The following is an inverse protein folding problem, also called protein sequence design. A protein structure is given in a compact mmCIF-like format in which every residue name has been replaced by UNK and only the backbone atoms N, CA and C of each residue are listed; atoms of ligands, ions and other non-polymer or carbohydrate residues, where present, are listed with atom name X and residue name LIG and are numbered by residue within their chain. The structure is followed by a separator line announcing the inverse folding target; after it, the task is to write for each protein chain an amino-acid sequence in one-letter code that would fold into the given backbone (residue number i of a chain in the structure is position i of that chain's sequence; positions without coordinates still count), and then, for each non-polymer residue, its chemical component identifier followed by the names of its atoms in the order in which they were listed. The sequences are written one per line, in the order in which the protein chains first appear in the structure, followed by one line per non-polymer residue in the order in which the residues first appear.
data_IF_817697120958
#
_entry.id   IF_817697120958
#
_cell.length_a   1.000
_cell.length_b   1.000
_cell.length_c   1.000
_cell.angle_alpha   90.00
_cell.angle_beta   90.00
_cell.angle_gamma   90.00
#
_symmetry.space_group_name_H-M   'P 1'
#
loop_
_entity.id
_entity.type
_entity.pdbx_description
1 polymer ?
#
# COMPACT_ATOMS: atom_id res chain seq x y z
N UNK A 1 -3.88 -1.24 8.54
CA UNK A 1 -4.73 0.11 7.95
C UNK A 1 -5.39 1.72 8.90
N UNK A 2 -6.16 0.69 9.71
CA UNK A 2 -7.08 1.50 10.93
C UNK A 2 -6.00 2.07 11.83
N UNK A 3 -4.96 1.42 12.83
CA UNK A 3 -3.72 1.87 13.47
C UNK A 3 -2.90 3.00 12.90
N UNK A 4 -3.04 2.56 11.87
CA UNK A 4 -1.41 3.26 10.57
C UNK A 4 -2.51 4.61 10.37
N UNK A 5 -3.93 4.72 10.16
CA UNK A 5 -4.33 5.87 9.51
C UNK A 5 -4.38 6.70 11.19
N UNK A 6 -5.18 6.21 12.25
CA UNK A 6 -4.86 7.22 13.26
C UNK A 6 -3.86 7.88 13.57
N UNK A 7 -2.67 7.24 13.33
CA UNK A 7 -1.34 7.65 14.07
C UNK A 7 -0.96 8.30 12.77
N UNK A 8 -1.29 8.12 11.44
CA UNK A 8 -0.70 9.25 10.72
C UNK A 8 -1.62 10.54 10.55
N UNK A 9 -2.60 10.29 10.67
CA UNK A 9 -3.68 11.63 11.24
C UNK A 9 -3.07 12.52 12.34
N UNK A 10 -2.96 11.85 13.42
CA UNK A 10 -1.76 12.74 14.57
C UNK A 10 -0.59 12.88 14.25
N UNK A 11 -0.14 12.28 13.25
CA UNK A 11 1.35 12.72 13.00
C UNK A 11 1.22 14.06 11.95
N UNK A 12 0.34 13.66 11.21
CA UNK A 12 -0.17 15.46 10.10
C UNK A 12 -1.22 16.30 10.67
N UNK A 13 -1.48 16.05 11.89
CA UNK A 13 -1.63 17.34 12.49
C UNK A 13 -0.68 18.35 13.60
N UNK A 14 0.40 17.50 13.76
CA UNK A 14 1.47 18.05 14.08
C UNK A 14 2.84 18.56 13.05
N UNK A 15 2.29 17.96 11.79
CA UNK A 15 3.21 18.50 10.75
C UNK A 15 2.55 18.59 9.49
N UNK A 16 3.30 18.52 8.47
CA UNK A 16 2.78 18.42 7.35
C UNK A 16 2.89 17.28 6.74
N UNK A 17 1.63 17.03 5.62
CA UNK A 17 0.95 15.84 4.95
C UNK A 17 2.37 15.11 4.47
N UNK A 18 3.42 16.03 3.83
CA UNK A 18 4.72 15.14 3.10
C UNK A 18 5.55 14.60 4.25
N UNK A 19 6.24 15.52 4.94
CA UNK A 19 6.76 15.40 6.65
C UNK A 19 5.98 14.21 7.06
N UNK A 20 4.59 14.02 6.81
CA UNK A 20 4.29 12.71 8.28
C UNK A 20 4.87 11.41 7.26
N UNK A 21 4.01 11.48 5.62
CA UNK A 21 4.39 10.08 4.99
C UNK A 21 5.90 10.13 4.90
N UNK A 22 6.81 11.57 4.80
CA UNK A 22 8.35 10.65 4.53
C UNK A 22 8.67 9.80 5.85
N UNK A 23 8.13 10.44 7.07
CA UNK A 23 8.76 10.20 8.68
C UNK A 23 8.18 8.24 8.82
N UNK A 24 7.08 7.98 8.16
CA UNK A 24 6.40 7.15 8.08
C UNK A 24 7.47 5.91 7.34
N UNK A 25 7.65 6.41 6.12
CA UNK A 25 8.26 5.57 5.31
C UNK A 25 9.99 5.01 5.96
N UNK A 26 10.62 6.23 6.35
CA UNK A 26 11.74 5.95 6.67
C UNK A 26 11.49 4.99 8.13
N UNK A 27 10.62 5.19 9.08
CA UNK A 27 10.83 4.16 10.25
C UNK A 27 10.38 3.16 9.20
N UNK A 28 9.39 2.58 8.15
CA UNK A 28 8.85 1.47 7.93
C UNK A 28 10.29 0.77 7.21
N UNK A 29 11.13 1.90 6.73
CA UNK A 29 12.60 1.12 6.23
C UNK A 29 13.94 0.71 6.88
N UNK A 30 13.37 1.50 8.16
CA UNK A 30 14.18 0.87 9.29
C UNK A 30 14.18 -0.02 9.50
N UNK A 31 12.61 -0.07 10.05
CA UNK A 31 12.14 -1.56 10.63
C UNK A 31 12.28 -2.82 9.77
N UNK A 32 12.23 -2.73 9.06
CA UNK A 32 12.41 -3.72 7.81
C UNK A 32 14.02 -3.86 7.45
N UNK A 33 14.82 -3.17 7.29
CA UNK A 33 15.83 -3.38 7.00
C UNK A 33 16.45 -3.90 8.84
N UNK A 34 16.01 -3.35 10.04
CA UNK A 34 16.15 -4.61 11.15
C UNK A 34 15.76 -6.06 11.27
N UNK A 35 14.18 -5.87 10.65
CA UNK A 35 13.85 -7.44 10.77
C UNK A 35 14.28 -8.25 9.48
N UNK A 36 14.88 -7.63 8.40
CA UNK A 36 15.80 -8.27 7.34
C UNK A 36 17.45 -8.95 8.39
N UNK A 37 17.81 -8.00 8.88
CA UNK A 37 19.72 -8.18 9.80
C UNK A 37 18.92 -9.67 10.29
N UNK A 38 17.75 -9.50 11.46
CA UNK A 38 17.80 -10.93 12.32
C UNK A 38 17.11 -12.22 11.45
N UNK A 39 16.41 -11.84 10.64
CA UNK A 39 15.31 -13.10 9.78
C UNK A 39 15.96 -13.66 8.44
N UNK A 40 17.48 -13.75 8.34
CA UNK A 40 18.57 -14.55 7.59
C UNK A 40 19.00 -14.00 6.05
N UNK A 41 19.39 -12.57 6.31
CA UNK A 41 20.17 -12.19 5.19
C UNK A 41 19.91 -12.60 3.90
N UNK A 42 18.84 -12.64 3.51
CA UNK A 42 18.44 -13.40 2.01
C UNK A 42 18.88 -12.24 0.80
N UNK A 43 19.29 -12.39 -0.38
CA UNK A 43 20.18 -11.15 -1.38
C UNK A 43 19.59 -9.96 -1.40
N UNK A 44 18.99 -9.27 -0.51
CA UNK A 44 18.42 -7.60 -0.87
C UNK A 44 18.30 -7.21 -2.49
N UNK A 45 19.39 -8.02 -3.16
CA UNK A 45 19.22 -7.79 -4.29
C UNK A 45 18.79 -8.16 -5.31
N UNK A 46 17.91 -9.22 -5.10
CA UNK A 46 16.99 -9.98 -5.71
C UNK A 46 15.80 -9.40 -6.33
N UNK A 47 14.94 -8.21 -5.37
CA UNK A 47 14.36 -7.17 -5.85
C UNK A 47 14.53 -6.73 -7.10
N UNK A 48 16.04 -6.65 -7.16
CA UNK A 48 16.48 -6.02 -8.84
C UNK A 48 16.81 -6.88 -9.74
N UNK A 49 16.75 -8.63 -9.19
CA UNK A 49 16.20 -9.33 -10.45
C UNK A 49 15.00 -9.59 -10.83
N UNK A 50 13.79 -8.77 -10.49
CA UNK A 50 12.60 -9.29 -10.81
C UNK A 50 12.17 -8.92 -12.49
N UNK A 51 11.86 -9.82 -12.98
CA UNK A 51 11.60 -9.92 -14.62
C UNK A 51 11.57 -8.26 -15.37
N UNK A 52 10.38 -7.94 -14.70
CA UNK A 52 9.76 -7.27 -15.30
C UNK A 52 10.01 -5.75 -14.39
N UNK A 53 10.47 -4.59 -14.55
CA UNK A 53 10.96 -3.51 -14.24
C UNK A 53 9.97 -2.78 -13.66
N UNK A 54 9.19 -3.14 -14.31
CA UNK A 54 7.93 -2.13 -14.61
C UNK A 54 6.70 -2.49 -12.75
N UNK A 55 7.37 -3.66 -12.19
CA UNK A 55 6.84 -3.76 -10.90
C UNK A 55 7.63 -3.22 -9.54
N UNK A 56 8.73 -2.81 -10.56
CA UNK A 56 10.10 -1.98 -9.04
C UNK A 56 9.31 -0.42 -9.07
N UNK A 57 8.26 -0.20 -10.30
CA UNK A 57 7.14 1.34 -9.86
C UNK A 57 6.14 0.92 -8.63
N UNK A 58 6.03 -0.11 -8.17
CA UNK A 58 5.03 -0.03 -6.57
C UNK A 58 5.15 1.19 -6.49
N UNK A 59 6.64 1.32 -6.09
CA UNK A 59 6.95 2.42 -4.94
C UNK A 59 6.33 3.86 -5.20
N UNK A 60 6.15 3.73 -6.70
CA UNK A 60 5.36 5.51 -7.30
C UNK A 60 4.25 5.00 -7.40
N UNK A 61 3.58 3.73 -7.30
CA UNK A 61 1.94 4.23 -7.94
C UNK A 61 1.40 3.73 -5.91
N UNK A 62 2.20 3.47 -4.93
CA UNK A 62 2.24 3.43 -3.80
C UNK A 62 1.87 4.61 -3.18
N UNK A 63 2.90 5.54 -3.57
CA UNK A 63 3.36 7.17 -2.80
C UNK A 63 1.84 7.26 -3.39
N UNK A 64 1.37 7.73 -4.89
CA UNK A 64 -0.07 8.16 -5.53
C UNK A 64 -0.90 7.25 -4.75
N UNK A 65 -1.58 6.20 -4.26
CA UNK A 65 -2.32 5.72 -3.51
C UNK A 65 -2.36 6.70 -2.37
N UNK A 66 -1.35 6.84 -1.61
CA UNK A 66 -1.25 6.99 -0.42
C UNK A 66 -1.62 8.85 -0.43
N UNK A 67 -1.33 9.47 -1.80
CA UNK A 67 -1.74 10.81 -2.10
C UNK A 67 -3.48 10.89 -1.72
N UNK A 68 -4.02 9.86 -2.38
CA UNK A 68 -5.08 9.83 -2.46
C UNK A 68 -6.03 9.71 -1.76
N UNK A 69 -5.50 8.56 -0.94
CA UNK A 69 -5.91 8.16 0.56
C UNK A 69 -5.93 9.60 1.64
N UNK A 70 -4.96 10.53 1.48
CA UNK A 70 -4.85 11.55 2.42
C UNK A 70 -5.93 12.53 1.84
N UNK A 71 -5.56 12.74 0.33
CA UNK A 71 -7.12 13.81 0.24
C UNK A 71 -8.42 12.90 0.63
N UNK A 72 -8.58 12.22 0.08
CA UNK A 72 -9.92 11.51 0.44
C UNK A 72 -10.24 11.91 1.98
N UNK A 73 -9.37 11.74 3.24
CA UNK A 73 -9.58 11.31 4.64
C UNK A 73 -9.62 13.25 4.95
N UNK A 74 -8.97 13.91 3.83
CA UNK A 74 -9.14 15.10 4.10
C UNK A 74 -10.66 15.83 3.86
N UNK A 75 -11.10 15.29 2.34
CA UNK A 75 -12.79 15.60 2.04
C UNK A 75 -13.80 15.18 2.75
N UNK A 76 -13.77 13.92 3.10
CA UNK A 76 -15.04 13.08 3.49
C UNK A 76 -14.81 12.34 5.23
N UNK A 77 -13.74 12.81 6.02
CA UNK A 77 -13.33 12.33 7.08
C UNK A 77 -12.62 10.89 7.03
N UNK A 78 -12.23 10.73 8.00
CA UNK A 78 -10.96 9.36 8.46
C UNK A 78 -12.02 7.67 7.61
N UNK A 79 -13.27 8.51 8.22
CA UNK A 79 -13.87 6.78 9.01
C UNK A 79 -14.72 6.34 7.64
N UNK A 80 -15.38 7.58 6.84
CA UNK A 80 -15.46 7.27 5.04
C UNK A 80 -14.74 7.22 4.38
N UNK A 81 -13.39 7.66 3.97
CA UNK A 81 -12.50 7.97 3.72
C UNK A 81 -12.00 6.04 3.40
N UNK A 82 -11.78 5.58 4.79
CA UNK A 82 -11.25 4.26 4.83
C UNK A 82 -12.25 3.21 4.31
N UNK A 83 -13.57 3.39 4.56
CA UNK A 83 -14.75 2.09 4.30
C UNK A 83 -14.45 2.11 2.27
N UNK A 84 -14.46 3.45 2.33
CA UNK A 84 -14.71 3.64 0.57
C UNK A 84 -12.79 3.13 -0.32
N UNK A 85 -11.82 3.39 0.85
CA UNK A 85 -10.55 2.86 0.18
C UNK A 85 -10.65 1.31 0.02
N UNK A 86 -11.46 0.75 1.48
CA UNK A 86 -11.76 -0.98 0.91
C UNK A 86 -12.29 -1.35 0.35
N UNK A 87 -13.30 -0.89 0.13
CA UNK A 87 -14.53 -1.17 -0.60
C UNK A 87 -13.96 -1.27 -2.11
N UNK A 88 -13.04 0.12 -2.72
CA UNK A 88 -12.75 0.13 -4.06
C UNK A 88 -11.48 -0.90 -4.22
N UNK A 89 -10.93 -1.20 -3.19
CA UNK A 89 -9.33 -2.05 -2.68
C UNK A 89 -9.75 -3.38 -3.30
N UNK A 90 -11.20 -3.96 -2.51
CA UNK A 90 -11.80 -5.57 -2.70
C UNK A 90 -12.27 -5.72 -4.34
N UNK A 91 -12.90 -4.26 -4.68
CA UNK A 91 -13.51 -4.39 -6.19
C UNK A 91 -11.95 -4.49 -7.34
N UNK A 92 -11.29 -3.88 -6.97
CA UNK A 92 -9.83 -4.20 -7.84
C UNK A 92 -9.01 -5.10 -7.96
N UNK A 93 -9.19 -5.77 -6.70
CA UNK A 93 -8.37 -7.08 -6.50
C UNK A 93 -9.54 -8.38 -7.46
N UNK A 94 -10.72 -8.26 -6.81
CA UNK A 94 -11.55 -8.78 -7.18
C UNK A 94 -11.59 -9.25 -9.04
N UNK A 95 -11.48 -7.83 -9.54
CA UNK A 95 -11.36 -7.71 -11.00
C UNK A 95 -9.64 -8.07 -11.71
N UNK A 96 -9.24 -7.97 -10.97
CA UNK A 96 -7.42 -8.27 -11.01
C UNK A 96 -7.41 -10.07 -11.23
N UNK A 97 -7.94 -10.82 -10.09
CA UNK A 97 -8.11 -12.20 -10.15
C UNK A 97 -9.02 -12.72 -11.46
N UNK A 98 -10.41 -11.81 -11.66
CA UNK A 98 -11.05 -12.35 -12.80
C UNK A 98 -10.39 -11.98 -14.01
N UNK A 99 -10.16 -11.33 -14.44
CA UNK A 99 -8.98 -11.18 -15.28
C UNK A 99 -7.70 -11.57 -15.36
N UNK A 100 -7.48 -12.64 -14.53
CA UNK A 100 -5.53 -12.77 -14.84
C UNK A 100 -4.43 -12.12 -14.53
N UNK A 101 -4.72 -10.19 -14.77
CA UNK A 101 -4.06 -9.51 -14.95
C UNK A 101 -2.55 -9.81 -13.86
N UNK A 102 -1.55 -9.04 -14.10
CA UNK A 102 -0.45 -9.19 -13.87
C UNK A 102 0.13 -10.86 -13.48
N UNK A 103 -0.24 -11.70 -13.95
CA UNK A 103 0.21 -13.18 -13.44
C UNK A 103 -0.44 -13.89 -12.90
N UNK A 104 -1.29 -13.47 -11.60
CA UNK A 104 -2.43 -14.12 -10.53
C UNK A 104 -3.32 -15.38 -11.00
N UNK A 105 -3.09 -16.41 -11.04
CA UNK A 105 -4.08 -17.38 -11.15
C UNK A 105 -5.38 -16.61 -11.47
N UNK A 106 -6.15 -17.36 -12.81
CA UNK A 106 -7.45 -16.58 -13.32
C UNK A 106 -8.76 -17.51 -12.26
N UNK A 107 -8.85 -16.89 -11.32
CA UNK A 107 -10.09 -17.57 -10.86
C UNK A 107 -11.50 -17.47 -11.71
N UNK A 108 -11.77 -18.71 -12.01
CA UNK A 108 -13.11 -18.09 -12.56
C UNK A 108 -14.00 -17.71 -12.22
N UNK A 109 -15.01 -16.93 -12.68
CA UNK A 109 -16.29 -16.35 -12.44
C UNK A 109 -16.69 -16.89 -11.23
N UNK A 110 -17.12 -17.87 -10.29
CA UNK A 110 -17.55 -18.25 -9.49
C UNK A 110 -18.65 -17.50 -9.23
N UNK A 111 -19.88 -17.03 -9.46
CA UNK A 111 -20.94 -16.41 -9.50
C UNK A 111 -21.74 -17.18 -8.03
N UNK A 112 -21.55 -17.22 -6.63
CA UNK A 112 -21.87 -17.77 -5.45
C UNK A 112 -23.15 -17.11 -5.31
N UNK A 113 -24.48 -17.88 -6.09
CA UNK A 113 -25.77 -17.67 -6.16
C UNK A 113 -25.80 -18.25 -4.60
#
# INVERSE_FOLDING_TARGET
MSVQGVFNTRVMDSSSMWAATSWVHISAFAASISLWYFSGREALLSVFEVSEKIYLLGGVIGAFITFTVIKGISELGPAYATMFILLAQLVVSYLIEVFGLFGTEKVCFEWIK
#
